data_IF_144623504136
#
_entry.id   IF_144623504136
#
_cell.length_a   1.000
_cell.length_b   1.000
_cell.length_c   1.000
_cell.angle_alpha   90.00
_cell.angle_beta   90.00
_cell.angle_gamma   90.00
#
_symmetry.space_group_name_H-M   'P 1'
#
loop_
_entity.id
_entity.type
_entity.pdbx_description
1 polymer ?
#
# COMPACT_ATOMS: atom_id res chain seq x y z
N UNK A 1 18.91 -50.18 10.88
CA UNK A 1 17.59 -49.66 11.45
C UNK A 1 17.78 -48.16 11.69
N UNK A 2 17.41 -47.37 10.32
CA UNK A 2 17.77 -45.85 9.90
C UNK A 2 16.12 -45.50 10.38
N UNK A 3 15.91 -44.41 11.27
CA UNK A 3 14.76 -44.00 11.77
C UNK A 3 15.15 -43.16 10.61
N UNK A 4 13.60 -42.93 9.91
CA UNK A 4 13.08 -41.91 8.84
C UNK A 4 12.74 -40.34 9.25
N UNK A 5 13.49 -39.73 9.01
CA UNK A 5 12.88 -38.28 9.83
C UNK A 5 11.64 -37.96 9.00
N UNK A 6 10.24 -37.76 9.63
CA UNK A 6 9.22 -37.13 9.31
C UNK A 6 9.67 -35.69 8.93
N UNK A 7 8.82 -35.25 7.91
CA UNK A 7 8.77 -33.74 7.59
C UNK A 7 7.79 -32.78 8.30
N UNK A 8 8.73 -31.93 9.07
CA UNK A 8 8.41 -30.58 10.21
C UNK A 8 7.35 -29.50 8.88
N UNK A 9 5.81 -30.48 8.93
CA UNK A 9 5.00 -29.44 8.32
C UNK A 9 4.48 -27.67 9.43
N UNK A 10 5.41 -27.09 8.38
CA UNK A 10 5.18 -25.61 9.25
C UNK A 10 3.67 -25.60 9.02
N UNK A 11 2.79 -25.38 10.54
CA UNK A 11 1.81 -24.43 10.43
C UNK A 11 1.80 -23.43 10.35
N UNK A 12 1.27 -22.78 9.15
CA UNK A 12 0.92 -21.24 8.71
C UNK A 12 0.10 -20.99 9.63
N UNK A 13 0.53 -20.04 10.25
CA UNK A 13 -0.28 -19.09 11.41
C UNK A 13 -1.12 -18.06 10.31
N UNK A 14 -2.38 -18.64 9.75
CA UNK A 14 -3.21 -18.19 9.35
C UNK A 14 -3.96 -17.08 9.66
N UNK A 15 -3.67 -15.79 8.82
CA UNK A 15 -4.43 -14.58 8.46
C UNK A 15 -5.59 -15.48 8.04
N UNK A 16 -6.75 -14.93 8.94
CA UNK A 16 -8.53 -15.85 8.86
C UNK A 16 -8.95 -15.37 7.23
N UNK A 17 -9.08 -15.96 6.30
CA UNK A 17 -9.79 -15.54 5.03
C UNK A 17 -10.57 -15.21 4.76
N UNK A 18 -10.49 -13.69 3.83
CA UNK A 18 -12.12 -13.31 4.12
C UNK A 18 -12.83 -13.73 2.87
N UNK A 19 -13.86 -13.85 2.91
CA UNK A 19 -15.11 -14.43 2.06
C UNK A 19 -14.71 -13.13 0.96
N UNK A 20 -15.14 -13.66 -0.18
CA UNK A 20 -14.85 -13.20 -1.60
C UNK A 20 -15.13 -12.23 -1.49
N UNK A 21 -14.21 -11.33 -2.01
CA UNK A 21 -14.60 -9.86 -3.06
C UNK A 21 -15.66 -10.08 -3.76
N UNK A 22 -16.79 -8.79 -3.23
CA UNK A 22 -17.79 -8.92 -4.06
C UNK A 22 -17.81 -8.40 -5.37
N UNK A 23 -18.94 -8.37 -6.31
CA UNK A 23 -18.31 -7.84 -7.78
C UNK A 23 -18.73 -7.15 -7.98
N UNK A 24 -19.24 -5.74 -9.44
CA UNK A 24 -19.29 -4.44 -8.78
C UNK A 24 -20.70 -3.82 -7.64
N UNK A 25 -19.81 -2.56 -7.14
CA UNK A 25 -19.86 -2.19 -5.93
C UNK A 25 -19.53 -2.79 -4.92
N UNK A 26 -18.44 -3.27 -4.90
CA UNK A 26 -17.78 -3.97 -3.98
C UNK A 26 -16.82 -3.07 -2.85
N UNK A 27 -16.96 -2.04 -3.09
CA UNK A 27 -16.29 -1.09 -2.03
C UNK A 27 -17.19 0.21 -1.82
N UNK A 28 -18.26 0.15 -2.48
CA UNK A 28 -19.75 0.85 -2.35
C UNK A 28 -20.19 1.03 -0.18
N UNK A 29 -19.74 0.51 0.43
CA UNK A 29 -20.20 0.23 1.57
C UNK A 29 -18.61 0.17 2.46
N UNK A 30 -17.93 -0.59 2.46
CA UNK A 30 -16.62 -0.88 3.11
C UNK A 30 -15.19 -0.33 2.51
N UNK A 31 -14.60 0.09 2.62
CA UNK A 31 -12.99 0.15 1.97
C UNK A 31 -12.76 -1.18 2.31
N UNK A 32 -11.88 -1.39 1.56
CA UNK A 32 -10.67 -3.01 1.31
C UNK A 32 -9.89 -2.56 2.38
N UNK A 33 -8.87 -1.26 2.62
CA UNK A 33 -8.03 -0.80 3.50
C UNK A 33 -8.17 0.63 4.02
N UNK A 34 -7.89 0.74 5.14
CA UNK A 34 -7.54 2.10 5.82
C UNK A 34 -6.03 2.33 6.20
N UNK A 35 -5.38 3.78 5.78
CA UNK A 35 -4.17 4.16 5.86
C UNK A 35 -4.52 5.23 6.88
N UNK A 36 -3.70 4.96 7.95
CA UNK A 36 -3.58 6.04 8.96
C UNK A 36 -2.46 6.74 9.11
N UNK A 37 -1.75 7.67 8.59
CA UNK A 37 -0.85 8.39 8.69
C UNK A 37 -0.36 9.11 10.28
N UNK A 38 -0.23 8.54 10.99
CA UNK A 38 -0.54 8.19 12.68
C UNK A 38 0.84 9.42 12.94
N UNK A 39 1.13 10.22 12.03
CA UNK A 39 2.72 11.00 12.59
C UNK A 39 2.76 11.71 11.03
N UNK A 40 3.88 12.83 11.20
CA UNK A 40 4.80 13.29 10.07
C UNK A 40 5.84 13.42 10.77
N UNK A 41 6.29 13.24 11.59
CA UNK A 41 7.77 13.16 12.61
C UNK A 41 8.36 11.65 11.63
N UNK A 42 9.53 11.83 11.29
CA UNK A 42 10.33 11.27 10.71
C UNK A 42 12.21 11.60 10.76
N UNK A 43 13.07 10.56 10.88
CA UNK A 43 14.57 11.00 10.93
C UNK A 43 14.99 10.71 9.55
N UNK A 44 14.14 10.61 8.31
CA UNK A 44 14.20 10.44 6.67
C UNK A 44 14.06 11.85 6.29
N UNK A 45 14.64 12.42 5.22
CA UNK A 45 14.67 12.88 4.44
C UNK A 45 14.29 12.56 2.87
N UNK A 46 13.98 11.51 2.36
CA UNK A 46 13.68 11.20 1.44
C UNK A 46 13.23 12.35 0.09
N UNK A 47 13.65 11.73 -0.70
CA UNK A 47 13.59 13.08 -2.11
C UNK A 47 12.12 12.45 -2.92
N UNK A 48 11.49 11.48 -2.54
CA UNK A 48 10.07 10.82 -2.59
C UNK A 48 9.11 11.48 -1.65
N UNK A 49 9.23 11.58 -0.24
CA UNK A 49 8.62 11.69 0.66
C UNK A 49 7.18 12.32 0.47
N UNK A 50 5.67 11.42 0.04
CA UNK A 50 4.57 11.79 -0.24
C UNK A 50 4.06 12.94 1.48
N UNK A 51 4.49 12.39 2.53
CA UNK A 51 4.29 13.29 3.60
C UNK A 51 4.78 14.58 4.10
N UNK A 52 5.69 14.82 3.26
CA UNK A 52 6.70 15.88 3.88
C UNK A 52 7.56 16.15 4.96
N UNK A 53 7.35 15.05 5.68
CA UNK A 53 7.69 14.82 6.71
C UNK A 53 8.53 15.62 7.56
N UNK A 54 8.70 15.81 8.46
CA UNK A 54 8.97 16.82 9.86
C UNK A 54 9.87 16.00 10.65
N UNK A 55 11.01 16.93 11.28
CA UNK A 55 11.58 16.26 12.34
C UNK A 55 10.98 15.88 13.77
N UNK A 56 10.20 16.55 14.24
CA UNK A 56 9.27 16.73 15.33
C UNK A 56 8.07 16.22 14.81
N UNK A 57 7.11 15.80 15.74
CA UNK A 57 5.86 15.78 16.15
C UNK A 57 4.94 16.96 15.96
N UNK A 58 3.60 16.79 15.00
CA UNK A 58 3.20 17.88 15.38
C UNK A 58 1.98 18.08 16.48
N UNK A 59 1.70 19.15 17.01
CA UNK A 59 1.13 19.09 18.00
C UNK A 59 0.01 19.17 17.64
N UNK A 60 -0.59 18.93 16.70
CA UNK A 60 -2.52 19.03 16.27
C UNK A 60 -2.58 17.53 15.62
N UNK A 61 -1.26 16.32 15.80
CA UNK A 61 -1.53 15.22 15.52
C UNK A 61 -2.71 14.75 16.65
N UNK A 62 -3.70 13.36 16.08
CA UNK A 62 -4.47 13.04 16.63
C UNK A 62 -3.99 12.14 18.04
N UNK A 63 -4.69 12.66 19.07
CA UNK A 63 -4.13 11.57 20.58
C UNK A 63 -4.57 10.63 20.21
N UNK A 64 -4.25 10.09 21.72
CA UNK A 64 -4.21 8.50 21.58
C UNK A 64 -5.74 8.06 22.01
N UNK A 65 -6.66 8.60 22.33
CA UNK A 65 -7.96 8.60 22.63
C UNK A 65 -8.57 8.79 21.34
N UNK A 66 -8.33 9.99 20.64
CA UNK A 66 -8.73 9.87 19.03
C UNK A 66 -8.25 9.23 18.09
N UNK A 67 -7.47 8.32 18.64
CA UNK A 67 -6.62 7.20 17.58
C UNK A 67 -7.92 5.68 18.17
N UNK A 68 -7.90 5.90 19.14
CA UNK A 68 -8.21 4.71 19.69
C UNK A 68 -10.29 4.46 19.03
N UNK A 69 -10.73 6.56 19.25
CA UNK A 69 -12.16 6.17 18.40
C UNK A 69 -11.91 5.87 16.89
N UNK A 70 -10.97 6.40 16.39
CA UNK A 70 -10.58 6.09 14.73
C UNK A 70 -10.88 4.58 14.59
N UNK A 71 -9.79 3.94 15.61
CA UNK A 71 -10.23 2.33 14.90
C UNK A 71 -11.55 1.70 15.53
N UNK A 72 -11.74 2.03 16.31
CA UNK A 72 -13.45 1.96 16.66
C UNK A 72 -14.31 2.09 15.37
N UNK A 73 -14.26 3.69 14.89
CA UNK A 73 -14.81 3.81 13.97
C UNK A 73 -15.03 2.86 12.20
N UNK A 74 -13.30 2.97 11.86
CA UNK A 74 -13.06 1.68 11.17
C UNK A 74 -13.74 0.49 11.33
N UNK A 75 -13.98 -0.24 12.29
CA UNK A 75 -14.51 -1.40 12.86
C UNK A 75 -16.02 -1.37 12.63
N UNK A 76 -16.40 -0.18 12.75
CA UNK A 76 -18.01 0.15 12.56
C UNK A 76 -18.60 0.11 10.45
N UNK A 77 -17.66 0.01 9.99
CA UNK A 77 -18.18 -0.61 8.21
C UNK A 77 -18.66 -1.58 8.34
N UNK A 78 -18.26 -2.44 9.74
CA UNK A 78 -19.19 -3.61 9.17
C UNK A 78 -18.18 -5.06 9.17
N UNK A 79 -18.55 -6.50 8.33
CA UNK A 79 -17.84 -7.99 8.36
C UNK A 79 -17.62 -7.54 6.78
N UNK A 80 -16.85 -8.18 6.34
CA UNK A 80 -15.14 -7.93 6.65
C UNK A 80 -14.61 -6.76 6.90
N UNK A 81 -14.03 -6.29 8.00
CA UNK A 81 -13.20 -4.27 8.31
C UNK A 81 -12.09 -4.84 7.84
N UNK A 82 -12.36 -2.92 7.46
CA UNK A 82 -10.83 -3.28 6.36
C UNK A 82 -9.50 -3.37 6.55
N UNK A 83 -8.87 -3.83 6.50
CA UNK A 83 -7.77 -3.76 7.09
C UNK A 83 -7.07 -2.48 7.04
N UNK A 84 -5.90 -2.27 8.42
CA UNK A 84 -5.55 -1.11 8.77
C UNK A 84 -4.41 -1.00 8.83
N UNK A 85 -3.72 0.00 8.20
CA UNK A 85 -2.61 0.30 7.77
C UNK A 85 -1.82 1.74 8.69
N UNK A 86 -1.07 1.62 9.84
CA UNK A 86 -0.11 2.70 10.08
C UNK A 86 0.54 3.03 9.45
N UNK A 87 1.01 4.08 9.18
CA UNK A 87 1.97 5.03 8.36
C UNK A 87 2.20 6.05 9.02
N UNK A 88 3.15 6.83 8.15
CA UNK A 88 3.38 8.61 8.50
C UNK A 88 4.67 9.02 7.99
N UNK A 89 5.41 9.46 8.70
CA UNK A 89 6.82 10.22 8.30
C UNK A 89 7.50 8.51 9.21
N UNK A 90 7.42 8.18 10.38
CA UNK A 90 8.11 7.33 11.17
C UNK A 90 6.74 7.07 12.19
N UNK A 91 5.66 5.75 12.22
CA UNK A 91 5.15 5.75 13.13
C UNK A 91 5.72 5.29 13.77
N UNK A 92 6.93 4.58 14.63
CA UNK A 92 7.76 4.53 15.67
C UNK A 92 8.11 5.50 16.46
N UNK A 93 8.07 7.09 15.73
CA UNK A 93 8.13 8.08 16.30
C UNK A 93 7.07 8.80 17.42
N UNK A 94 5.81 7.52 17.21
CA UNK A 94 4.63 7.42 18.44
C UNK A 94 4.97 6.84 19.37
N UNK A 95 4.56 7.19 20.83
CA UNK A 95 4.78 6.17 22.00
C UNK A 95 3.83 4.75 22.52
N UNK A 96 3.04 5.44 21.37
CA UNK A 96 1.81 4.73 21.99
C UNK A 96 1.60 3.71 21.22
N UNK A 97 2.02 3.69 19.57
CA UNK A 97 1.51 3.00 18.49
C UNK A 97 1.45 1.60 18.78
N UNK A 98 1.92 0.67 19.93
CA UNK A 98 2.13 -0.52 19.81
C UNK A 98 0.99 -0.86 21.10
N UNK A 99 -0.07 0.40 21.55
CA UNK A 99 -1.22 0.57 22.13
C UNK A 99 -2.72 0.35 21.21
N UNK A 100 -2.34 1.59 20.21
CA UNK A 100 -2.92 1.66 19.25
C UNK A 100 -3.09 0.21 18.39
N UNK A 101 -1.99 -0.57 17.82
CA UNK A 101 -2.21 -1.88 17.52
C UNK A 101 -2.90 -2.51 18.41
N UNK A 102 -2.48 -2.47 19.72
CA UNK A 102 -3.84 -3.41 20.66
C UNK A 102 -4.71 -3.57 20.45
N UNK A 103 -5.33 -1.88 20.81
CA UNK A 103 -6.46 -1.39 20.48
C UNK A 103 -7.13 -2.16 19.64
N UNK A 104 -6.43 -1.96 17.98
CA UNK A 104 -7.34 -2.07 16.95
C UNK A 104 -7.27 -3.78 16.50
N UNK A 105 -6.22 -4.61 17.08
CA UNK A 105 -6.80 -6.02 17.25
C UNK A 105 -8.04 -6.44 18.20
N UNK A 106 -8.15 -5.71 19.31
CA UNK A 106 -9.33 -6.30 20.07
C UNK A 106 -10.43 -5.95 19.75
N UNK A 107 -10.70 -4.91 18.96
CA UNK A 107 -12.32 -3.99 18.27
C UNK A 107 -12.34 -5.02 17.29
N UNK A 108 -11.31 -5.89 16.35
CA UNK A 108 -11.26 -7.19 15.30
C UNK A 108 -10.97 -6.89 14.20
N UNK A 109 -9.74 -5.17 13.71
CA UNK A 109 -9.07 -5.07 12.99
C UNK A 109 -7.79 -6.04 12.73
N UNK A 110 -7.84 -6.12 11.20
CA UNK A 110 -6.05 -6.60 10.92
C UNK A 110 -5.35 -5.53 10.36
N UNK A 111 -4.58 -5.62 11.74
CA UNK A 111 -3.59 -4.08 12.20
C UNK A 111 -2.39 -4.81 11.33
N UNK A 112 -1.61 -3.96 10.47
CA UNK A 112 -0.62 -3.30 10.15
C UNK A 112 0.64 -2.33 10.01
N UNK A 113 1.87 -1.97 10.14
CA UNK A 113 2.39 -1.05 10.47
C UNK A 113 3.33 -0.99 9.19
N UNK A 114 4.00 0.28 8.78
CA UNK A 114 5.20 0.61 7.79
C UNK A 114 5.95 1.96 8.42
N UNK A 115 7.26 1.32 9.19
CA UNK A 115 7.91 1.98 9.82
C UNK A 115 8.83 2.38 8.88
N UNK A 116 9.90 3.97 9.17
CA UNK A 116 10.90 3.98 8.29
C UNK A 116 11.67 3.55 8.58
N UNK A 117 12.81 2.89 7.86
CA UNK A 117 14.36 1.95 8.11
C UNK A 117 15.24 3.27 9.11
N UNK A 118 14.91 3.48 9.97
CA UNK A 118 15.77 4.11 11.03
C UNK A 118 16.18 3.40 12.84
N UNK A 119 17.29 3.71 13.01
CA UNK A 119 17.07 2.87 14.23
C UNK A 119 15.98 2.87 15.68
N UNK A 120 14.91 3.49 15.06
CA UNK A 120 13.66 3.61 16.00
C UNK A 120 12.58 2.34 15.87
N UNK A 121 13.51 1.47 14.71
CA UNK A 121 12.63 -0.23 15.20
C UNK A 121 13.55 -0.76 15.57
N UNK A 122 13.39 -0.96 17.09
CA UNK A 122 13.91 -2.05 17.72
C UNK A 122 13.86 -3.55 17.83
N UNK A 123 14.73 -4.38 18.00
CA UNK A 123 13.94 -5.73 18.26
C UNK A 123 12.80 -5.89 19.59
N UNK A 124 13.33 -5.13 20.22
CA UNK A 124 11.95 -4.76 21.42
C UNK A 124 11.18 -4.54 21.13
N UNK A 125 10.95 -3.34 20.64
CA UNK A 125 9.93 -2.51 19.67
C UNK A 125 8.76 -3.06 19.11
N UNK A 126 9.55 -3.98 17.93
CA UNK A 126 9.37 -4.93 17.24
C UNK A 126 8.60 -5.75 17.66
N UNK A 127 8.98 -6.88 18.87
CA UNK A 127 8.36 -7.57 19.89
C UNK A 127 7.28 -6.93 20.43
N UNK A 128 7.13 -6.24 20.77
CA UNK A 128 6.05 -5.79 21.50
C UNK A 128 4.88 -4.85 20.50
N UNK A 129 5.11 -5.32 19.21
CA UNK A 129 4.13 -4.97 18.07
C UNK A 129 3.73 -5.97 18.18
N UNK A 130 4.14 -7.46 17.82
CA UNK A 130 4.12 -8.62 17.36
C UNK A 130 2.87 -9.06 18.45
N UNK A 131 2.99 -8.80 19.50
CA UNK A 131 2.50 -9.05 21.08
C UNK A 131 1.32 -8.44 21.46
N UNK A 132 1.40 -7.03 20.43
CA UNK A 132 -0.04 -6.56 20.65
C UNK A 132 -0.53 -6.89 19.46
N UNK A 133 -0.57 -7.61 18.29
CA UNK A 133 -1.37 -8.73 17.65
C UNK A 133 -1.04 -8.04 16.22
N UNK A 134 0.17 -7.34 15.85
CA UNK A 134 0.53 -6.53 14.58
C UNK A 134 0.40 -7.78 13.69
N UNK A 135 -0.17 -7.86 12.47
CA UNK A 135 -0.60 -8.87 11.20
C UNK A 135 0.58 -8.98 10.38
N UNK A 136 1.18 -7.82 10.04
CA UNK A 136 1.96 -7.23 9.10
C UNK A 136 3.03 -6.41 9.25
N UNK A 137 4.05 -6.56 9.15
CA UNK A 137 5.15 -5.52 8.92
C UNK A 137 5.45 -5.30 7.41
N UNK A 138 5.79 -3.78 7.22
CA UNK A 138 6.13 -3.25 5.96
C UNK A 138 7.07 -2.48 5.91
N UNK A 139 8.17 -2.57 5.34
CA UNK A 139 9.91 -1.55 5.12
C UNK A 139 9.76 -1.43 3.75
N UNK A 140 10.49 -0.27 3.41
CA UNK A 140 10.76 0.27 2.65
C UNK A 140 12.24 0.07 2.39
N UNK A 141 12.22 -0.56 0.72
CA UNK A 141 13.47 -0.53 0.24
C UNK A 141 13.59 0.00 -1.17
N UNK A 142 14.52 0.65 -1.32
CA UNK A 142 14.55 1.39 -2.84
C UNK A 142 15.75 1.58 -3.50
N UNK A 143 16.90 0.74 -2.83
CA UNK A 143 18.10 0.53 -3.68
C UNK A 143 18.52 -0.60 -3.96
N UNK A 144 19.21 -1.89 -4.72
CA UNK A 144 19.79 -2.88 -4.13
C UNK A 144 20.59 -2.63 -3.55
N UNK A 145 21.87 -1.33 -3.16
CA UNK A 145 23.02 -1.15 -2.69
C UNK A 145 22.60 0.03 -1.91
N UNK A 146 23.58 0.00 -0.38
CA UNK A 146 23.51 0.99 0.05
C UNK A 146 23.26 2.23 -0.43
N UNK A 147 24.34 2.47 -0.97
CA UNK A 147 24.68 3.84 -1.49
C UNK A 147 23.24 4.20 -2.47
N UNK A 148 22.61 3.45 -3.20
CA UNK A 148 21.27 3.65 -4.00
C UNK A 148 20.29 4.06 -2.99
N UNK A 149 20.26 2.91 -1.65
CA UNK A 149 19.08 2.96 -1.32
C UNK A 149 18.75 4.71 -0.51
N UNK A 150 20.58 4.92 0.59
CA UNK A 150 20.87 5.53 1.29
C UNK A 150 21.02 7.23 0.47
N UNK A 151 20.86 7.54 -0.45
CA UNK A 151 21.10 8.49 -1.75
C UNK A 151 19.55 8.87 -1.90
N UNK A 152 18.39 8.05 -1.76
CA UNK A 152 16.81 8.34 -2.14
C UNK A 152 16.38 8.36 -1.18
N UNK A 153 17.08 7.69 0.05
CA UNK A 153 15.93 8.34 1.63
C UNK A 153 17.35 9.32 2.12
N UNK A 154 18.04 9.87 1.20
CA UNK A 154 19.14 11.28 1.98
C UNK A 154 19.37 10.95 3.45
N UNK A 155 19.82 9.75 3.87
CA UNK A 155 19.85 9.27 5.13
C UNK A 155 21.45 8.70 5.46
N UNK A 156 22.30 8.45 4.89
CA UNK A 156 23.83 7.46 5.47
C UNK A 156 23.03 6.40 6.40
N UNK A 157 22.93 5.05 5.86
CA UNK A 157 22.93 3.79 6.96
C UNK A 157 21.19 3.48 7.24
N UNK A 158 20.56 4.13 6.75
CA UNK A 158 18.84 3.69 6.20
C UNK A 158 18.91 2.23 5.61
N UNK A 159 19.66 2.28 4.49
CA UNK A 159 19.66 0.45 4.35
C UNK A 159 20.02 -0.20 5.24
N UNK A 160 21.00 -0.46 6.06
CA UNK A 160 21.49 -0.81 6.86
C UNK A 160 20.32 -1.42 7.76
N UNK A 161 19.88 -0.01 8.89
CA UNK A 161 18.46 -0.26 9.59
C UNK A 161 17.46 -0.91 8.83
N UNK A 162 16.94 -0.71 7.08
CA UNK A 162 16.31 -1.50 6.82
C UNK A 162 16.24 -3.16 6.62
N UNK A 163 17.94 -3.24 6.23
CA UNK A 163 18.43 -4.88 6.70
C UNK A 163 17.76 -5.27 7.98
N UNK A 164 17.84 -4.77 8.90
CA UNK A 164 18.23 -5.00 10.63
C UNK A 164 16.89 -5.41 10.79
N UNK A 165 16.01 -4.42 10.53
CA UNK A 165 14.33 -4.66 10.30
C UNK A 165 13.83 -6.13 9.55
N UNK A 166 14.19 -5.74 8.55
CA UNK A 166 13.93 -7.39 7.52
C UNK A 166 14.29 -8.95 8.72
N UNK A 167 15.30 -8.72 9.15
CA UNK A 167 16.42 -9.82 9.85
C UNK A 167 15.09 -9.95 11.40
N UNK A 168 14.98 -9.18 12.08
CA UNK A 168 14.04 -8.82 13.00
C UNK A 168 13.01 -9.55 12.87
N UNK A 169 12.32 -9.08 12.20
CA UNK A 169 10.98 -9.47 11.68
C UNK A 169 10.81 -10.79 11.39
N UNK A 170 12.07 -11.55 10.75
CA UNK A 170 12.10 -12.64 10.40
C UNK A 170 12.23 -13.66 11.42
N UNK A 171 13.10 -13.24 12.59
CA UNK A 171 13.61 -13.52 13.84
C UNK A 171 12.09 -13.68 14.46
N UNK A 172 11.21 -12.82 14.27
CA UNK A 172 9.70 -13.03 15.29
C UNK A 172 8.79 -13.70 14.60
N UNK A 173 8.93 -14.14 13.52
CA UNK A 173 7.69 -14.70 12.54
C UNK A 173 6.49 -13.96 12.00
N UNK A 174 6.99 -12.88 11.97
CA UNK A 174 6.24 -11.39 11.46
C UNK A 174 6.14 -11.53 9.84
N UNK A 175 5.00 -11.84 9.12
CA UNK A 175 4.51 -11.40 7.98
C UNK A 175 4.84 -10.47 7.50
N UNK A 176 6.03 -10.26 6.31
CA UNK A 176 7.26 -9.24 5.98
C UNK A 176 6.43 -8.35 4.30
N UNK A 177 6.50 -7.28 4.31
CA UNK A 177 6.35 -6.78 3.08
C UNK A 177 7.62 -5.82 3.11
N UNK A 178 7.45 -5.91 1.37
CA UNK A 178 8.63 -4.92 1.35
C UNK A 178 8.29 -4.22 0.47
N UNK A 179 8.17 -3.09 0.27
CA UNK A 179 7.75 -1.40 -0.32
C UNK A 179 8.79 -1.03 -1.19
N UNK A 180 8.81 -0.69 -2.36
CA UNK A 180 9.62 -0.43 -3.48
C UNK A 180 9.23 0.91 -3.91
N UNK A 181 9.59 2.33 -4.25
CA UNK A 181 9.35 3.08 -4.91
C UNK A 181 9.64 3.01 -6.43
N UNK A 182 9.03 2.81 -7.37
CA UNK A 182 9.09 3.04 -9.27
C UNK A 182 9.15 4.45 -9.42
N UNK A 183 10.38 4.49 -9.87
CA UNK A 183 11.06 6.08 -10.63
C UNK A 183 11.88 6.20 -11.59
N UNK A 184 12.54 7.07 -11.81
CA UNK A 184 13.50 6.85 -12.24
C UNK A 184 14.78 6.47 -12.11
N UNK A 185 15.05 6.83 -10.80
CA UNK A 185 15.90 6.90 -10.14
C UNK A 185 16.12 5.00 -9.42
N UNK A 186 15.52 4.44 -9.73
CA UNK A 186 15.01 3.45 -8.67
C UNK A 186 14.93 1.97 -9.68
N UNK A 187 14.59 2.39 -11.07
CA UNK A 187 13.96 1.31 -11.87
C UNK A 187 14.89 0.41 -12.56
N UNK A 188 16.27 0.56 -12.83
CA UNK A 188 17.34 -0.35 -13.15
C UNK A 188 17.37 -0.92 -11.50
N UNK A 189 17.18 -0.75 -10.57
CA UNK A 189 17.32 -1.68 -9.28
C UNK A 189 16.50 -2.70 -9.54
N UNK A 190 15.41 -2.48 -10.11
CA UNK A 190 14.36 -3.97 -9.64
C UNK A 190 14.61 -5.15 -9.62
N UNK A 191 15.39 -5.51 -10.83
CA UNK A 191 15.61 -6.85 -10.83
C UNK A 191 16.68 -7.38 -9.73
N UNK A 192 17.52 -6.64 -9.39
CA UNK A 192 18.41 -7.20 -8.24
C UNK A 192 17.85 -7.31 -6.88
N UNK A 193 16.91 -6.46 -6.86
CA UNK A 193 15.75 -6.15 -5.71
C UNK A 193 14.92 -7.03 -5.82
N UNK A 194 14.55 -7.55 -6.51
CA UNK A 194 13.62 -9.15 -7.01
C UNK A 194 14.38 -10.28 -6.41
N UNK A 195 15.88 -10.30 -6.85
CA UNK A 195 16.36 -11.66 -6.46
C UNK A 195 16.81 -11.42 -4.56
N UNK A 196 16.88 -10.59 -4.47
CA UNK A 196 17.40 -9.97 -2.20
C UNK A 196 16.02 -10.48 -2.22
N UNK A 197 14.47 -9.66 -2.57
CA UNK A 197 13.60 -10.08 -1.97
C UNK A 197 13.20 -11.36 -1.52
N UNK A 198 13.10 -11.96 -2.96
CA UNK A 198 13.05 -13.17 -3.20
C UNK A 198 13.57 -14.34 -1.69
N UNK A 199 14.86 -13.85 -1.64
CA UNK A 199 15.60 -14.70 -0.01
C UNK A 199 14.97 -14.63 1.08
N UNK A 200 13.97 -13.85 1.43
CA UNK A 200 13.48 -13.05 2.80
C UNK A 200 13.05 -13.85 3.14
N UNK A 201 11.58 -14.55 2.38
CA UNK A 201 10.56 -14.96 2.58
C UNK A 201 9.51 -14.00 3.22
N UNK A 202 9.31 -12.87 1.92
CA UNK A 202 8.51 -11.87 1.86
C UNK A 202 6.99 -12.77 1.80
N UNK A 203 5.47 -12.07 1.91
CA UNK A 203 4.86 -12.68 1.93
C UNK A 203 3.98 -11.64 0.73
N UNK A 204 4.32 -10.54 0.52
CA UNK A 204 4.40 -9.57 -0.19
C UNK A 204 5.37 -8.38 -0.78
N UNK A 205 5.47 -8.29 -2.48
CA UNK A 205 6.56 -7.25 -2.36
C UNK A 205 5.13 -6.11 -3.20
N UNK A 206 5.40 -4.65 -2.30
CA UNK A 206 4.71 -3.90 -3.38
C UNK A 206 5.50 -2.78 -3.89
N UNK A 207 5.25 -2.23 -5.37
CA UNK A 207 5.31 -1.27 -6.35
C UNK A 207 4.78 -0.45 -6.15
N UNK A 208 5.60 0.47 -5.59
CA UNK A 208 4.90 1.76 -6.03
C UNK A 208 5.14 3.34 -6.70
N UNK A 209 4.30 2.99 -7.38
CA UNK A 209 4.85 3.70 -9.05
C UNK A 209 4.64 5.25 -8.65
N UNK A 210 5.80 6.41 -8.36
CA UNK A 210 5.98 7.51 -8.18
C UNK A 210 5.16 8.44 -8.47
N UNK A 211 4.17 9.32 -7.80
CA UNK A 211 3.03 10.57 -7.87
C UNK A 211 4.02 11.79 -7.59
N UNK A 212 3.94 12.76 -8.17
CA UNK A 212 4.44 14.29 -7.69
C UNK A 212 3.67 14.81 -6.59
N UNK A 213 3.59 14.16 -5.76
CA UNK A 213 2.70 14.90 -4.22
C UNK A 213 3.93 14.97 -2.98
N UNK A 214 3.85 15.86 -2.59
CA UNK A 214 4.47 16.25 -1.27
C UNK A 214 6.51 16.46 -2.08
N UNK A 215 7.38 15.60 -1.70
CA UNK A 215 8.34 16.05 -2.07
C UNK A 215 8.76 15.29 -3.34
N UNK A 216 8.03 14.66 -3.85
CA UNK A 216 8.07 14.28 -5.12
C UNK A 216 7.58 15.05 -6.14
N UNK A 217 8.57 14.95 -7.43
CA UNK A 217 9.12 15.97 -8.44
C UNK A 217 8.16 15.31 -9.25
N UNK A 218 7.76 15.74 -10.65
CA UNK A 218 6.91 15.23 -12.06
C UNK A 218 8.19 14.74 -12.75
N UNK A 219 9.19 15.13 -12.75
CA UNK A 219 10.12 15.01 -13.17
C UNK A 219 11.24 13.28 -13.34
N UNK A 220 11.00 12.82 -11.70
CA UNK A 220 11.15 12.24 -10.91
C UNK A 220 10.76 11.07 -11.41
N UNK A 221 9.40 11.09 -12.18
CA UNK A 221 8.33 10.21 -12.41
C UNK A 221 9.08 9.52 -13.62
N UNK A 222 8.57 7.84 -14.10
CA UNK A 222 8.48 6.88 -15.01
C UNK A 222 7.35 7.96 -16.45
N UNK A 223 7.92 7.95 -17.86
CA UNK A 223 6.92 8.06 -18.86
C UNK A 223 6.01 6.64 -18.50
N UNK A 224 5.24 6.60 -19.49
CA UNK A 224 4.20 5.71 -19.15
C UNK A 224 4.24 4.15 -20.10
N UNK A 225 5.78 4.81 -21.40
CA UNK A 225 6.23 3.47 -21.43
C UNK A 225 7.01 2.51 -20.80
N UNK A 226 7.63 3.23 -20.23
CA UNK A 226 8.47 2.53 -19.22
C UNK A 226 7.71 2.03 -18.18
N UNK A 227 5.89 2.95 -17.06
CA UNK A 227 5.37 2.72 -16.73
C UNK A 227 4.97 0.62 -17.36
N UNK A 228 4.20 0.74 -18.38
CA UNK A 228 3.80 -0.53 -19.13
C UNK A 228 5.13 -1.75 -19.30
N UNK A 229 6.26 -1.39 -19.55
CA UNK A 229 7.30 -2.05 -19.65
C UNK A 229 7.76 -2.79 -17.95
N UNK A 230 7.77 -2.13 -16.62
CA UNK A 230 7.81 -2.63 -15.54
C UNK A 230 6.65 -3.20 -14.82
N UNK A 231 5.29 -3.51 -15.61
CA UNK A 231 4.57 -3.46 -15.62
C UNK A 231 3.98 -5.27 -15.47
N UNK A 232 4.54 -5.27 -17.06
CA UNK A 232 4.81 -6.35 -17.91
C UNK A 232 5.79 -7.19 -17.15
N UNK A 233 6.78 -6.77 -16.79
CA UNK A 233 8.41 -7.38 -15.60
C UNK A 233 7.74 -7.98 -14.71
N UNK A 234 6.83 -7.45 -13.97
CA UNK A 234 6.36 -7.69 -12.77
C UNK A 234 5.38 -8.67 -13.11
N UNK A 235 4.53 -8.29 -13.94
CA UNK A 235 3.78 -10.03 -14.05
C UNK A 235 4.38 -11.32 -14.61
N UNK A 236 5.67 -11.10 -15.34
CA UNK A 236 6.30 -12.37 -15.47
C UNK A 236 7.01 -12.54 -14.33
N UNK A 237 7.28 -11.80 -13.57
CA UNK A 237 8.17 -12.05 -12.33
C UNK A 237 7.04 -12.88 -11.37
N UNK A 238 5.58 -12.33 -11.37
CA UNK A 238 4.81 -13.15 -10.11
C UNK A 238 4.76 -14.45 -10.83
N UNK A 239 4.48 -14.99 -11.90
CA UNK A 239 4.89 -16.17 -12.12
C UNK A 239 6.17 -17.30 -11.32
N UNK A 240 7.19 -16.51 -11.32
CA UNK A 240 8.47 -17.16 -10.91
C UNK A 240 8.98 -17.32 -9.24
N UNK A 241 8.09 -16.58 -8.57
CA UNK A 241 8.05 -15.71 -6.86
C UNK A 241 7.34 -16.51 -6.39
N UNK A 242 7.75 -16.92 -4.86
CA UNK A 242 6.51 -17.68 -4.17
C UNK A 242 5.62 -16.48 -3.06
N UNK A 243 6.00 -15.11 -3.10
CA UNK A 243 5.43 -14.17 -2.82
C UNK A 243 4.40 -13.37 -3.93
N UNK A 244 3.29 -12.15 -3.53
CA UNK A 244 2.66 -11.47 -3.90
C UNK A 244 3.47 -10.25 -4.64
N UNK A 245 3.08 -9.87 -5.96
CA UNK A 245 3.33 -8.71 -6.33
C UNK A 245 1.73 -7.76 -6.20
N UNK A 246 2.03 -6.66 -5.85
CA UNK A 246 1.17 -5.59 -6.17
C UNK A 246 1.68 -4.37 -6.48
N UNK A 247 0.54 -3.64 -7.43
CA UNK A 247 1.38 -2.23 -7.69
C UNK A 247 0.56 -1.53 -6.74
N UNK A 248 0.91 0.21 -6.23
CA UNK A 248 0.25 0.92 -5.87
C UNK A 248 0.61 2.54 -6.76
N UNK A 249 -0.51 2.89 -7.07
CA UNK A 249 -0.06 3.93 -8.06
C UNK A 249 -0.51 3.50 -9.68
N UNK A 250 -0.66 2.12 -9.87
CA UNK A 250 -0.67 1.67 -11.02
C UNK A 250 -1.65 0.49 -11.34
N UNK A 251 -2.87 0.35 -11.27
CA UNK A 251 -4.00 -0.18 -11.52
C UNK A 251 -3.76 -0.61 -12.93
N UNK A 252 -3.53 -0.06 -13.75
CA UNK A 252 -3.02 -1.07 -15.67
C UNK A 252 -2.44 -2.11 -15.02
N UNK A 253 -1.95 -2.57 -13.98
CA UNK A 253 -1.44 -4.03 -13.73
C UNK A 253 -2.53 -5.18 -14.34
N UNK A 254 -4.23 -4.56 -13.46
CA UNK A 254 -4.65 -5.59 -13.47
C UNK A 254 -5.29 -5.64 -15.28
N UNK A 255 -5.07 -4.56 -15.66
CA UNK A 255 -5.11 -4.62 -17.49
C UNK A 255 -4.35 -5.65 -18.05
N UNK A 256 -2.89 -5.59 -17.86
CA UNK A 256 -2.01 -6.48 -18.34
C UNK A 256 -1.70 -7.48 -18.09
N UNK A 257 -2.26 -8.06 -16.84
CA UNK A 257 -2.66 -9.52 -16.52
C UNK A 257 -3.35 -9.79 -17.40
N UNK A 258 -5.16 -9.11 -16.99
CA UNK A 258 -6.05 -9.94 -18.00
C UNK A 258 -5.76 -9.77 -19.33
N UNK A 259 -5.37 -8.98 -19.98
CA UNK A 259 -4.59 -8.73 -21.63
C UNK A 259 -3.80 -9.96 -21.76
N UNK A 260 -3.19 -10.59 -20.94
CA UNK A 260 -2.14 -11.72 -20.90
C UNK A 260 -3.12 -13.13 -20.87
N UNK A 261 -4.15 -12.82 -19.84
CA UNK A 261 -4.50 -14.23 -19.57
C UNK A 261 -5.48 -14.37 -20.89
N UNK A 262 -6.13 -13.14 -21.47
CA UNK A 262 -7.05 -13.33 -22.86
C UNK A 262 -5.96 -14.12 -23.95
N UNK A 263 -4.98 -13.76 -23.80
CA UNK A 263 -3.72 -14.90 -24.77
C UNK A 263 -3.19 -16.11 -24.91
N UNK A 264 -4.07 -16.54 -23.84
CA UNK A 264 -3.72 -18.05 -23.16
C UNK A 264 -2.71 -18.22 -22.21
N UNK A 265 -2.13 -17.13 -21.72
CA UNK A 265 -0.90 -17.24 -20.74
C UNK A 265 -1.88 -18.07 -19.84
N UNK A 266 -0.85 -18.89 -19.25
CA UNK A 266 -1.29 -19.53 -17.93
C UNK A 266 -1.46 -18.46 -16.88
N UNK A 267 -2.64 -18.44 -16.21
CA UNK A 267 -2.84 -17.66 -15.05
C UNK A 267 -2.16 -17.91 -13.84
N UNK A 268 -1.27 -16.91 -13.64
CA UNK A 268 -0.18 -16.44 -12.23
C UNK A 268 -1.15 -17.70 -11.38
N UNK A 269 -0.22 -18.44 -10.85
CA UNK A 269 -0.93 -19.21 -9.62
C UNK A 269 -1.17 -18.68 -8.54
N UNK A 270 -2.47 -18.40 -8.26
CA UNK A 270 -2.96 -17.12 -7.02
C UNK A 270 -2.66 -18.02 -5.40
N UNK A 271 -1.78 -17.73 -5.22
CA UNK A 271 -0.92 -18.18 -3.72
C UNK A 271 -1.58 -17.37 -2.53
N UNK A 272 -2.29 -17.12 -2.56
CA UNK A 272 -3.31 -16.52 -1.50
C UNK A 272 -4.52 -16.84 -1.64
N UNK A 273 -5.57 -17.25 -1.12
CA UNK A 273 -6.99 -16.65 -1.12
C UNK A 273 -7.90 -15.32 -1.30
N UNK A 274 -6.89 -14.36 -0.49
CA UNK A 274 -6.66 -13.04 -0.72
C UNK A 274 -6.58 -12.33 -2.10
N UNK A 275 -5.25 -13.04 -3.20
CA UNK A 275 -4.65 -12.91 -4.25
C UNK A 275 -5.99 -13.03 -4.81
N UNK A 276 -6.50 -14.35 -5.00
CA UNK A 276 -7.64 -14.66 -6.18
C UNK A 276 -8.87 -13.66 -6.03
N UNK A 277 -8.89 -12.68 -5.83
CA UNK A 277 -10.58 -12.40 -5.14
C UNK A 277 -10.63 -10.95 -5.62
N UNK A 278 -9.42 -9.85 -5.71
CA UNK A 278 -9.27 -9.11 -6.28
C UNK A 278 -9.99 -8.85 -8.07
N UNK A 279 -11.13 -9.08 -8.42
CA UNK A 279 -11.31 -8.68 -9.73
C UNK A 279 -11.53 -7.38 -10.64
N UNK A 280 -11.23 -6.40 -8.80
CA UNK A 280 -11.26 -4.99 -9.69
C UNK A 280 -10.07 -4.63 -8.65
N UNK A 281 -9.29 -3.41 -9.35
CA UNK A 281 -8.13 -2.67 -8.31
C UNK A 281 -9.09 -1.98 -7.82
N UNK A 282 -7.63 -1.77 -5.89
CA UNK A 282 -8.04 -1.16 -4.84
C UNK A 282 -7.83 0.34 -5.52
N UNK A 283 -7.63 1.49 -5.61
CA UNK A 283 -8.00 3.05 -6.50
C UNK A 283 -8.44 3.58 -5.06
N UNK A 284 -7.54 4.83 -5.08
CA UNK A 284 -7.96 6.14 -4.39
C UNK A 284 -9.18 6.09 -4.28
N UNK A 285 -10.24 6.35 -3.44
CA UNK A 285 -11.37 6.56 -2.47
C UNK A 285 -12.29 5.31 -3.35
N UNK A 286 -11.38 4.30 -3.77
CA UNK A 286 -12.21 2.96 -4.63
C UNK A 286 -12.10 1.78 -3.79
N UNK A 287 -12.28 1.52 -2.65
CA UNK A 287 -11.90 0.36 -1.74
C UNK A 287 -10.60 1.13 -1.10
N UNK A 288 -10.61 2.08 -0.69
CA UNK A 288 -8.73 2.70 -0.52
C UNK A 288 -9.54 4.46 0.85
N UNK A 289 -9.32 4.25 1.73
CA UNK A 289 -9.36 5.28 2.65
C UNK A 289 -8.23 5.98 3.52
N UNK A 290 -8.03 6.80 3.36
CA UNK A 290 -6.70 7.48 4.09
C UNK A 290 -6.95 8.83 4.96
N UNK A 291 -6.51 8.59 6.38
CA UNK A 291 -6.60 9.40 7.08
C UNK A 291 -5.60 10.39 8.05
N UNK A 292 -5.16 11.18 7.29
CA UNK A 292 -4.01 11.87 7.98
C UNK A 292 -4.07 12.10 9.54
N UNK A 293 -2.89 13.01 9.67
CA UNK A 293 -2.22 12.67 11.16
C UNK A 293 -3.08 13.84 11.59
N UNK A 294 -3.58 15.06 10.93
CA UNK A 294 -4.35 15.80 12.00
C UNK A 294 -6.20 15.48 11.78
N UNK A 295 -6.53 14.23 11.20
CA UNK A 295 -7.72 13.50 11.10
C UNK A 295 -8.47 14.14 10.00
N UNK A 296 -7.98 14.17 8.67
CA UNK A 296 -8.10 14.74 7.32
C UNK A 296 -8.56 13.58 6.64
N UNK A 297 -9.65 13.33 5.94
CA UNK A 297 -10.51 12.14 5.53
C UNK A 297 -10.11 12.12 4.00
N UNK A 298 -9.01 11.51 3.51
CA UNK A 298 -8.68 11.55 1.76
C UNK A 298 -9.50 10.35 1.18
N UNK A 299 -9.63 10.22 -0.14
CA UNK A 299 -9.39 9.15 -0.92
C UNK A 299 -8.16 8.51 -0.87
N UNK A 300 -7.22 9.33 -0.74
CA UNK A 300 -5.81 8.27 -0.49
C UNK A 300 -4.60 8.88 0.01
N UNK A 301 -3.39 9.01 0.21
CA UNK A 301 -2.69 9.64 0.52
C UNK A 301 -1.86 10.44 -0.56
N UNK A 302 -2.13 10.26 -2.23
CA UNK A 302 -1.54 10.11 -2.89
C UNK A 302 -2.54 11.60 -3.69
N UNK A 303 -3.84 11.39 -3.29
CA UNK A 303 -4.67 12.05 -3.47
C UNK A 303 -4.81 13.50 -1.96
N UNK A 304 -4.77 14.22 -2.07
CA UNK A 304 -4.80 15.00 -1.16
C UNK A 304 -5.75 15.71 -0.98
N UNK A 305 -7.26 15.49 -1.25
CA UNK A 305 -8.62 16.22 -1.47
C UNK A 305 -9.09 15.82 -0.20
N UNK A 306 -9.22 16.71 0.72
CA UNK A 306 -9.96 16.46 2.34
C UNK A 306 -11.34 16.19 1.97
N UNK A 307 -11.87 15.40 2.35
CA UNK A 307 -13.67 15.04 2.26
C UNK A 307 -13.91 15.30 3.53
N UNK A 308 -13.68 15.42 4.10
CA UNK A 308 -14.09 15.40 6.03
C UNK A 308 -13.02 15.55 7.18
N UNK A 309 -13.20 15.43 8.37
CA UNK A 309 -11.98 15.32 9.40
C UNK A 309 -12.44 14.36 10.10
N UNK A 310 -12.09 13.46 11.24
CA UNK A 310 -12.67 12.51 12.24
C UNK A 310 -12.76 12.93 12.94
N UNK A 311 -12.36 14.65 13.50
CA UNK A 311 -13.38 14.49 15.04
C UNK A 311 -14.41 15.57 14.78
N UNK A 312 -14.90 15.34 13.46
CA UNK A 312 -16.21 16.02 13.25
C UNK A 312 -17.35 15.43 12.79
N UNK A 313 -16.70 14.38 11.91
CA UNK A 313 -17.26 13.53 10.58
C UNK A 313 -17.35 12.22 10.53
N UNK A 314 -18.47 11.80 10.46
CA UNK A 314 -18.72 10.14 10.97
C UNK A 314 -17.76 9.89 9.86
N UNK A 315 -16.87 9.10 9.71
CA UNK A 315 -15.50 8.33 8.36
C UNK A 315 -16.77 7.46 7.16
N UNK A 316 -17.27 7.07 8.09
CA UNK A 316 -18.48 5.76 7.64
C UNK A 316 -19.92 6.62 6.17
N UNK A 317 -19.67 7.69 6.96
CA UNK A 317 -20.79 8.87 6.38
C UNK A 317 -19.87 9.11 5.32
N UNK A 318 -19.12 9.68 5.32
CA UNK A 318 -17.87 10.85 4.55
C UNK A 318 -17.84 9.73 3.05
N UNK A 319 -16.91 8.88 3.53
CA UNK A 319 -16.92 7.43 2.52
C UNK A 319 -18.12 6.66 1.79
N UNK A 320 -19.19 7.05 2.47
CA UNK A 320 -19.96 6.13 1.56
C UNK A 320 -20.83 7.60 1.28
N UNK A 321 -20.75 8.78 1.15
CA UNK A 321 -21.83 9.21 0.85
C UNK A 321 -20.89 10.58 0.15
N UNK A 322 -20.01 11.02 0.73
CA UNK A 322 -19.18 12.22 0.11
C UNK A 322 -19.10 12.47 -1.89
N UNK A 323 -19.60 13.30 -2.17
CA UNK A 323 -19.66 13.04 -3.94
C UNK A 323 -18.17 12.71 -4.42
N UNK A 324 -16.74 13.23 -3.72
CA UNK A 324 -15.88 12.88 -3.99
C UNK A 324 -15.45 11.12 -4.08
N UNK A 325 -15.52 11.02 -2.93
CA UNK A 325 -15.78 9.31 -2.89
C UNK A 325 -17.08 8.47 -3.91
N UNK A 326 -18.11 9.17 -4.24
CA UNK A 326 -18.97 8.59 -5.40
C UNK A 326 -18.81 8.87 -6.23
N UNK A 327 -18.17 10.10 -6.64
CA UNK A 327 -17.80 10.08 -8.35
C UNK A 327 -16.47 8.52 -8.38
N UNK A 328 -15.21 8.86 -7.44
CA UNK A 328 -14.29 8.09 -7.88
C UNK A 328 -15.00 6.40 -7.21
N UNK A 329 -15.51 6.15 -7.27
CA UNK A 329 -16.11 4.63 -7.01
C UNK A 329 -17.10 4.65 -8.42
N UNK A 330 -17.44 5.30 -9.38
CA UNK A 330 -17.95 5.40 -10.56
C UNK A 330 -17.37 5.64 -11.81
N UNK A 331 -17.32 4.61 -12.50
CA UNK A 331 -16.23 4.34 -13.67
C UNK A 331 -16.77 4.79 -14.98
N UNK A 332 -18.60 5.11 -14.68
CA UNK A 332 -18.71 5.99 -15.87
C UNK A 332 -18.49 7.63 -16.19
N UNK A 333 -17.88 7.76 -14.92
CA UNK A 333 -17.65 9.27 -14.33
C UNK A 333 -16.55 9.65 -15.14
N UNK A 334 -15.32 8.61 -15.45
CA UNK A 334 -14.47 8.56 -16.25
C UNK A 334 -14.13 9.25 -17.35
N UNK A 335 -13.09 10.69 -17.02
CA UNK A 335 -13.01 10.95 -18.33
C UNK A 335 -12.09 10.18 -19.48
N UNK A 336 -11.94 11.08 -21.00
CA UNK A 336 -11.11 10.71 -22.04
C UNK A 336 -10.78 9.01 -21.91
N UNK A 337 -9.62 9.04 -22.26
CA UNK A 337 -9.61 7.20 -22.55
C UNK A 337 -9.92 6.46 -21.21
N UNK A 338 -9.74 6.99 -20.31
CA UNK A 338 -10.15 6.02 -19.39
C UNK A 338 -11.54 5.72 -19.23
N UNK A 339 -12.58 6.77 -19.65
CA UNK A 339 -13.83 6.69 -19.88
C UNK A 339 -14.53 5.43 -20.68
N UNK A 340 -13.91 5.53 -21.93
CA UNK A 340 -14.50 4.33 -22.89
C UNK A 340 -13.30 3.20 -23.28
N UNK A 341 -12.69 3.07 -21.95
CA UNK A 341 -11.68 2.12 -21.85
C UNK A 341 -12.77 0.32 -21.13
N UNK A 342 -12.23 -0.30 -21.88
CA UNK A 342 -13.11 -1.89 -21.95
C UNK A 342 -12.56 -2.18 -20.69
N UNK A 343 -11.23 -1.91 -19.66
CA UNK A 343 -10.70 -2.29 -18.69
C UNK A 343 -11.51 -1.30 -17.82
N UNK A 344 -11.85 -0.20 -17.81
CA UNK A 344 -12.26 1.26 -16.86
C UNK A 344 -12.79 0.36 -15.38
N UNK A 345 -13.46 -0.90 -15.55
CA UNK A 345 -14.13 -1.84 -14.33
C UNK A 345 -12.89 -2.54 -13.43
N UNK A 346 -11.71 -3.17 -14.04
CA UNK A 346 -11.01 -3.50 -13.68
C UNK A 346 -9.96 -2.46 -12.70
N UNK A 347 -9.79 -1.66 -13.98
CA UNK A 347 -8.39 -0.67 -13.54
C UNK A 347 -8.85 0.53 -13.64
N UNK A 348 -9.53 1.30 -14.25
CA UNK A 348 -9.61 2.59 -13.68
C UNK A 348 -8.66 3.63 -13.17
N UNK A 349 -7.14 2.77 -13.90
CA UNK A 349 -6.10 4.56 -13.80
C UNK A 349 -5.90 4.95 -12.31
N UNK A 350 -4.79 5.18 -12.50
CA UNK A 350 -4.59 5.93 -11.29
C UNK A 350 -4.80 7.64 -10.99
N UNK A 351 -5.85 7.97 -10.08
CA UNK A 351 -6.52 8.84 -10.11
C UNK A 351 -5.62 10.01 -9.61
N UNK A 352 -5.09 9.99 -8.41
CA UNK A 352 -3.83 10.37 -7.86
C UNK A 352 -2.97 11.03 -9.12
N UNK A 353 -2.96 10.06 -10.02
CA UNK A 353 -1.77 10.87 -11.01
C UNK A 353 -2.62 11.60 -12.21
N UNK A 354 -4.22 11.27 -12.76
CA UNK A 354 -4.70 12.06 -13.28
C UNK A 354 -4.93 13.20 -12.50
N UNK A 355 -5.18 13.67 -10.86
CA UNK A 355 -5.02 14.72 -10.69
C UNK A 355 -3.86 15.30 -10.35
N UNK A 356 -2.46 15.37 -10.15
CA UNK A 356 -1.33 15.30 -9.65
C UNK A 356 -0.95 15.83 -11.14
N UNK A 357 -1.53 15.79 -12.32
CA UNK A 357 -0.88 16.16 -13.67
C UNK A 357 -1.89 17.48 -14.30
N UNK A 358 -3.28 16.65 -14.00
CA UNK A 358 -4.06 17.24 -14.82
C UNK A 358 -4.87 18.72 -13.78
N UNK A 359 -5.00 18.30 -12.33
CA UNK A 359 -5.82 18.85 -11.52
C UNK A 359 -7.65 18.22 -11.86
N UNK A 360 -7.32 17.05 -12.15
CA UNK A 360 -9.07 16.52 -12.26
C UNK A 360 -8.83 15.13 -12.05
N UNK A 361 -9.51 14.78 -10.74
CA UNK A 361 -9.44 12.88 -10.18
C UNK A 361 -9.96 12.09 -11.51
N UNK A 362 -11.11 12.67 -12.05
CA UNK A 362 -11.52 11.81 -13.39
C UNK A 362 -11.26 11.60 -14.45
N UNK A 363 -10.20 12.56 -15.13
CA UNK A 363 -9.59 12.72 -16.03
C UNK A 363 -8.95 11.02 -16.74
N UNK A 364 -8.01 11.16 -17.60
CA UNK A 364 -7.48 10.10 -18.22
C UNK A 364 -6.26 10.23 -17.50
N UNK A 365 -6.16 8.85 -16.87
CA UNK A 365 -4.65 8.95 -16.56
C UNK A 365 -3.37 8.87 -17.41
N UNK A 366 -2.53 9.72 -17.32
CA UNK A 366 -1.47 10.11 -18.67
C UNK A 366 -0.61 9.28 -18.33
N UNK A 367 -0.34 8.11 -17.31
CA UNK A 367 0.33 6.87 -17.14
C UNK A 367 0.64 5.91 -18.03
N UNK A 368 -0.38 5.48 -18.34
CA UNK A 368 -1.40 4.82 -19.61
C UNK A 368 -1.12 4.81 -20.67
N UNK A 369 -0.34 3.92 -21.35
CA UNK A 369 0.18 4.01 -23.00
C UNK A 369 -1.17 2.99 -23.71
N UNK A 370 -2.14 2.40 -23.09
CA UNK A 370 -3.70 1.67 -23.78
C UNK A 370 -4.18 2.33 -24.45
N UNK A 371 -4.40 2.33 -25.68
CA UNK A 371 -5.63 3.17 -26.59
C UNK A 371 -6.62 2.08 -26.92
N UNK A 372 -7.85 2.61 -25.93
CA UNK A 372 -8.95 1.58 -26.23
C UNK A 372 -9.38 1.71 -27.61
N UNK A 373 -10.42 0.57 -28.11
CA UNK A 373 -10.95 0.30 -29.31
C UNK A 373 -11.53 1.90 -29.79
N UNK A 374 -11.92 2.00 -30.76
CA UNK A 374 -12.92 3.01 -31.08
C UNK A 374 -14.44 2.41 -31.23
N UNK A 375 -15.06 3.35 -31.08
CA UNK A 375 -16.52 3.14 -31.06
C UNK A 375 -17.00 2.49 -32.15
#
# INVERSE_FOLDING_TARGET
MRRAEEPIVSQEAGVPARPGLPGAGAFDRSPFIVIWETTRACALACVHCRASAIPRRDPRELTTEEGRALLERIAAFGEPPPLVVLTGGDPLRRPDVAELVAHGTRVGLTMSLTPSGTGAATAERLRALRDAGLARLAVSLDGATAAAHDAFRRVRGSHRHTLRIVEEARALGLPLQINTTVCRQTVADLPALAEQVAGWGVVLWALFFLIPVGRAQADQALPADDIERVLGWAADLQRRVPFGIKTTEAPHYHRVVGARAARGAEPSRPRSPRAMRATRAVTDGNGFVFVDHVGDICPSGFLPLPAGNVRRDDLVAVYREDPLFVALRDSSRLGGRCGRCEWRERCGGSRARAYALTGDPLAEDPGCVHEPPAD
#
